data_IF_901863936674
#
_entry.id   IF_901863936674
#
_cell.length_a   1.000
_cell.length_b   1.000
_cell.length_c   1.000
_cell.angle_alpha   90.00
_cell.angle_beta   90.00
_cell.angle_gamma   90.00
#
_symmetry.space_group_name_H-M   'P 1'
#
loop_
_entity.id
_entity.type
_entity.pdbx_description
1 polymer ?
#
# COMPACT_ATOMS: atom_id res chain seq x y z
N UNK A 1 -8.14 43.65 23.15
CA UNK A 1 -7.05 43.10 22.15
C UNK A 1 -6.93 41.71 23.08
N UNK A 2 -7.86 40.74 22.41
CA UNK A 2 -7.09 39.13 23.27
C UNK A 2 -7.16 38.11 21.98
N UNK A 3 -5.36 37.96 21.95
CA UNK A 3 -5.78 36.97 20.97
C UNK A 3 -6.06 35.71 21.41
N UNK A 4 -6.76 34.74 20.91
CA UNK A 4 -6.62 33.88 21.08
C UNK A 4 -6.50 32.81 20.08
N UNK A 5 -5.02 31.77 20.91
CA UNK A 5 -4.32 31.10 20.24
C UNK A 5 -4.98 29.91 20.52
N UNK A 6 -5.34 29.29 19.27
CA UNK A 6 -5.88 27.92 19.28
C UNK A 6 -4.74 27.25 18.74
N UNK A 7 -4.20 26.54 19.74
CA UNK A 7 -2.93 25.01 19.59
C UNK A 7 -4.02 23.84 18.94
N UNK A 8 -4.12 23.90 17.36
CA UNK A 8 -4.63 22.70 17.04
C UNK A 8 -3.11 21.09 17.01
N UNK A 9 -2.88 20.81 18.26
CA UNK A 9 -2.36 19.69 18.02
C UNK A 9 -2.82 18.43 17.22
N UNK A 10 -2.13 17.88 16.34
CA UNK A 10 -2.89 16.95 16.04
C UNK A 10 -2.57 15.79 16.90
N UNK A 11 -3.85 15.59 17.15
CA UNK A 11 -3.61 13.99 18.11
C UNK A 11 -2.61 12.55 17.39
N UNK A 12 -1.40 13.01 17.73
CA UNK A 12 -0.83 11.47 17.01
C UNK A 12 -1.70 10.30 17.74
N UNK A 13 -2.66 9.59 17.06
CA UNK A 13 -2.80 8.17 17.90
C UNK A 13 -1.47 7.44 17.38
N UNK A 14 -1.17 7.11 17.95
CA UNK A 14 -0.02 5.73 18.10
C UNK A 14 -0.18 4.95 17.07
N UNK A 15 -0.02 5.32 15.48
CA UNK A 15 0.26 4.23 14.41
C UNK A 15 1.13 2.99 14.72
N UNK A 16 0.52 2.10 15.24
CA UNK A 16 1.53 0.57 14.94
C UNK A 16 1.20 0.36 13.63
N UNK A 17 2.35 0.01 12.54
CA UNK A 17 2.48 -0.39 11.07
C UNK A 17 3.12 -0.93 11.56
N UNK A 18 2.59 -2.63 10.69
CA UNK A 18 3.31 -4.23 10.57
C UNK A 18 3.79 -3.84 9.10
N UNK A 19 4.41 -4.69 8.47
CA UNK A 19 4.94 -4.88 7.29
C UNK A 19 4.69 -5.96 6.99
N UNK A 20 4.19 -6.48 5.84
CA UNK A 20 4.46 -7.75 4.92
C UNK A 20 4.66 -8.05 4.09
N UNK A 21 6.34 -8.55 4.21
CA UNK A 21 7.50 -8.78 3.21
C UNK A 21 6.64 -9.62 1.86
N UNK A 22 8.12 -9.54 0.86
CA UNK A 22 7.18 -9.93 -0.79
C UNK A 22 7.02 -11.53 -0.75
N UNK A 23 7.42 -12.28 0.26
CA UNK A 23 6.96 -13.50 0.29
C UNK A 23 5.70 -13.89 0.85
N UNK A 24 5.21 -12.74 1.25
CA UNK A 24 3.56 -12.90 1.84
C UNK A 24 3.67 -13.69 3.18
N UNK A 25 4.72 -14.04 3.91
CA UNK A 25 4.99 -15.24 4.99
C UNK A 25 5.67 -14.60 6.25
N UNK A 26 6.39 -13.67 5.94
CA UNK A 26 7.15 -13.09 6.74
C UNK A 26 6.71 -11.34 7.31
N UNK A 27 6.30 -11.35 8.50
CA UNK A 27 6.35 -10.27 9.14
C UNK A 27 7.13 -8.86 9.64
N UNK A 28 7.80 -8.11 9.34
CA UNK A 28 8.62 -7.04 9.79
C UNK A 28 8.05 -6.52 10.74
N UNK A 29 9.35 -6.15 11.54
CA UNK A 29 8.53 -5.29 13.22
C UNK A 29 7.43 -3.89 13.05
N UNK A 30 6.89 -4.35 14.34
CA UNK A 30 6.76 -5.28 15.25
C UNK A 30 6.40 -6.49 14.52
N UNK A 31 6.58 -7.77 15.27
CA UNK A 31 5.65 -8.80 14.77
C UNK A 31 4.44 -9.14 15.47
N UNK A 32 3.18 -9.43 14.88
CA UNK A 32 1.84 -9.47 15.58
C UNK A 32 2.24 -10.06 16.51
N UNK A 33 2.64 -11.11 17.79
CA UNK A 33 2.89 -11.00 18.86
C UNK A 33 3.12 -9.85 19.55
N UNK A 34 3.87 -9.11 19.46
CA UNK A 34 4.78 -7.72 19.96
C UNK A 34 3.44 -7.01 20.35
N UNK A 35 2.35 -6.46 19.04
CA UNK A 35 1.34 -5.52 19.29
C UNK A 35 0.80 -5.24 20.63
N UNK A 36 0.41 -4.07 20.96
CA UNK A 36 -0.17 -3.74 22.34
C UNK A 36 -2.05 -4.21 21.99
N UNK A 37 -2.00 -5.24 23.27
CA UNK A 37 -3.83 -5.12 23.22
C UNK A 37 -4.33 -3.77 23.28
N UNK A 38 -5.66 -3.49 22.70
CA UNK A 38 -6.05 -2.57 22.74
C UNK A 38 -7.38 -2.35 21.65
N UNK A 39 -8.13 -1.43 21.30
CA UNK A 39 -8.94 -1.21 20.62
C UNK A 39 -8.38 -0.11 19.21
N UNK A 40 -7.48 -0.29 19.39
CA UNK A 40 -7.13 0.74 18.25
C UNK A 40 -6.57 0.56 16.89
N UNK A 41 -6.87 0.98 15.78
CA UNK A 41 -6.70 0.73 14.77
C UNK A 41 -5.34 0.53 14.13
N UNK A 42 -4.97 -1.14 13.66
CA UNK A 42 -3.66 -1.37 13.14
C UNK A 42 -3.53 -1.18 11.40
N UNK A 43 -2.33 -0.16 11.46
CA UNK A 43 -2.22 -0.63 9.47
C UNK A 43 -1.31 -1.54 9.31
N UNK A 44 -1.89 -2.31 8.66
CA UNK A 44 -1.01 -3.45 7.64
C UNK A 44 -0.66 -3.14 6.41
N UNK A 45 0.79 -2.23 5.95
CA UNK A 45 1.68 -2.21 5.35
C UNK A 45 1.73 -3.40 4.68
N UNK A 46 1.42 -3.72 3.33
CA UNK A 46 1.94 -4.58 2.45
C UNK A 46 2.51 -4.83 1.36
N UNK A 47 3.82 -5.28 1.20
CA UNK A 47 4.82 -4.72 0.67
C UNK A 47 4.99 -6.43 -0.51
N UNK A 48 4.00 -6.11 -1.56
CA UNK A 48 3.39 -7.29 -2.16
C UNK A 48 3.48 -7.16 -3.61
N UNK A 49 4.39 -7.36 -4.33
CA UNK A 49 4.43 -7.23 -6.02
C UNK A 49 2.70 -7.18 -6.82
N UNK A 50 2.10 -7.87 -6.51
CA UNK A 50 0.34 -8.56 -7.07
C UNK A 50 -0.58 -7.13 -6.08
N UNK A 51 -0.12 -5.73 -6.30
CA UNK A 51 -0.58 -4.76 -5.94
C UNK A 51 -1.25 -4.15 -7.10
N UNK A 52 -2.31 -3.18 -6.89
CA UNK A 52 -2.97 -2.27 -8.22
C UNK A 52 -3.60 -1.16 -7.20
N UNK A 53 -3.52 -0.06 -7.62
CA UNK A 53 -4.37 1.21 -7.33
C UNK A 53 -5.94 1.21 -8.87
N UNK A 54 -7.16 1.11 -8.04
CA UNK A 54 -8.21 1.21 -8.79
C UNK A 54 -8.85 2.42 -7.69
N UNK A 55 -9.73 3.44 -9.04
CA UNK A 55 -10.12 4.58 -8.92
C UNK A 55 -11.07 4.25 -7.53
N UNK A 56 -11.68 4.82 -6.57
CA UNK A 56 -12.44 3.98 -5.62
C UNK A 56 -13.98 4.04 -5.88
N UNK A 57 -14.20 5.04 -7.42
CA UNK A 57 -15.36 5.05 -8.04
C UNK A 57 -15.99 3.58 -9.05
N UNK A 58 -14.92 3.14 -9.16
CA UNK A 58 -14.83 1.52 -10.08
C UNK A 58 -14.74 0.61 -9.01
N UNK A 59 -14.20 0.69 -7.53
CA UNK A 59 -14.24 -0.53 -6.73
C UNK A 59 -15.25 -1.16 -6.70
N UNK A 60 -14.93 -2.69 -6.68
CA UNK A 60 -16.10 -3.46 -6.56
C UNK A 60 -15.53 -4.79 -5.81
N UNK A 61 -15.52 -4.54 -4.19
CA UNK A 61 -15.43 -5.26 -3.11
C UNK A 61 -15.49 -7.08 -3.34
N UNK A 62 -16.92 -7.41 -4.34
CA UNK A 62 -16.98 -8.59 -4.69
C UNK A 62 -16.19 -9.24 -5.91
N UNK A 63 -15.35 -8.30 -6.94
CA UNK A 63 -14.86 -8.26 -8.06
C UNK A 63 -13.31 -8.05 -8.11
N UNK A 64 -12.82 -7.85 -6.79
CA UNK A 64 -11.33 -7.48 -6.57
C UNK A 64 -9.90 -8.70 -7.17
N UNK A 65 -10.53 -10.17 -7.46
CA UNK A 65 -10.13 -11.15 -8.13
C UNK A 65 -9.92 -10.63 -9.55
N UNK A 66 -11.00 -10.51 -9.81
CA UNK A 66 -11.35 -10.40 -11.50
C UNK A 66 -10.47 -9.69 -11.79
N UNK A 67 -10.71 -8.05 -11.06
CA UNK A 67 -9.76 -7.02 -11.44
C UNK A 67 -8.02 -7.02 -11.27
N UNK A 68 -7.43 -7.87 -10.13
CA UNK A 68 -6.00 -8.37 -10.38
C UNK A 68 -5.79 -9.05 -12.07
N UNK A 69 -7.01 -10.23 -11.95
CA UNK A 69 -6.94 -11.38 -13.07
C UNK A 69 -6.85 -10.26 -14.67
N UNK A 70 -7.92 -9.65 -15.11
CA UNK A 70 -7.37 -8.76 -15.66
C UNK A 70 -6.86 -7.64 -16.40
N UNK A 71 -6.01 -7.69 -15.00
CA UNK A 71 -4.21 -6.97 -15.00
C UNK A 71 -3.31 -7.81 -14.81
N UNK A 72 -3.14 -8.72 -15.30
CA UNK A 72 -2.05 -9.73 -15.91
C UNK A 72 -1.72 -10.32 -14.38
N UNK A 73 -2.68 -10.26 -12.80
CA UNK A 73 -2.06 -10.34 -11.91
C UNK A 73 -2.94 -11.36 -11.11
N UNK A 74 -3.45 -12.46 -11.64
CA UNK A 74 -4.33 -13.48 -10.98
C UNK A 74 -4.10 -14.23 -9.69
N UNK A 75 -5.10 -13.88 -8.92
CA UNK A 75 -4.28 -14.33 -6.89
C UNK A 75 -4.41 -16.24 -7.69
N UNK A 76 -3.31 -16.33 -7.25
CA UNK A 76 -3.14 -18.12 -6.90
C UNK A 76 -3.73 -18.67 -6.11
N UNK A 77 -3.90 -20.04 -5.93
CA UNK A 77 -5.23 -20.91 -4.77
C UNK A 77 -4.50 -20.92 -3.50
N UNK A 78 -3.92 -20.13 -3.35
CA UNK A 78 -3.05 -20.09 -1.72
C UNK A 78 -2.71 -18.81 -1.24
N UNK A 79 -3.39 -17.74 -2.30
CA UNK A 79 -4.01 -16.37 -1.90
C UNK A 79 -5.46 -15.65 -1.42
N UNK A 80 -5.23 -14.95 -0.84
CA UNK A 80 -6.90 -14.40 -1.17
C UNK A 80 -6.47 -12.74 -1.27
N UNK A 81 -8.22 -12.29 -1.50
CA UNK A 81 -7.82 -10.85 -2.13
C UNK A 81 -8.20 -9.74 -1.15
N UNK A 82 -7.23 -9.06 -0.81
CA UNK A 82 -7.92 -7.62 0.41
C UNK A 82 -7.51 -6.67 -0.45
N UNK A 83 -8.45 -5.59 0.17
CA UNK A 83 -8.54 -3.91 -0.72
C UNK A 83 -7.92 -3.23 1.02
N UNK A 84 -7.40 -1.80 0.70
CA UNK A 84 -7.41 -1.12 1.31
C UNK A 84 -9.09 0.15 1.43
N UNK A 85 -8.91 0.76 2.29
CA UNK A 85 -10.21 1.68 2.94
C UNK A 85 -11.13 2.21 1.51
N UNK A 86 -12.16 1.32 1.24
CA UNK A 86 -12.61 1.24 0.07
C UNK A 86 -13.58 2.53 -0.13
N UNK A 87 -13.63 3.86 1.02
CA UNK A 87 -14.35 4.99 0.73
C UNK A 87 -12.85 5.65 0.56
N UNK A 88 -11.77 5.63 0.01
CA UNK A 88 -10.51 6.41 -0.37
C UNK A 88 -10.76 6.73 -2.07
N UNK A 89 -10.00 7.38 -2.33
CA UNK A 89 -10.15 8.07 -3.85
C UNK A 89 -9.72 7.22 -4.68
N UNK A 90 -8.05 6.49 -3.95
CA UNK A 90 -8.10 5.21 -4.64
C UNK A 90 -8.07 4.19 -3.54
N UNK A 91 -8.49 3.04 -4.23
CA UNK A 91 -8.39 1.70 -3.70
C UNK A 91 -7.09 0.30 -4.45
N UNK A 92 -6.39 -0.05 -3.31
CA UNK A 92 -5.45 -0.75 -3.22
C UNK A 92 -5.66 -1.83 -3.14
N UNK A 93 -5.93 -2.59 -3.69
CA UNK A 93 -6.32 -3.75 -4.38
C UNK A 93 -5.50 -5.03 -4.46
N UNK A 94 -4.92 -6.26 -3.43
CA UNK A 94 -3.38 -7.05 -3.48
C UNK A 94 -3.91 -8.72 -2.65
N UNK A 95 -3.05 -9.33 -3.88
CA UNK A 95 -3.04 -10.70 -3.46
C UNK A 95 -2.26 -10.79 -2.55
N UNK A 96 -2.60 -11.58 -1.28
CA UNK A 96 -1.75 -12.05 -0.38
C UNK A 96 -1.77 -12.98 -0.09
N UNK A 97 -0.91 -13.71 0.75
CA UNK A 97 -0.65 -15.53 1.04
C UNK A 97 -1.91 -15.88 2.37
N UNK A 98 -2.69 -16.60 2.19
CA UNK A 98 -3.93 -16.61 2.97
C UNK A 98 -3.47 -17.41 4.68
N UNK A 99 -2.15 -17.94 4.61
CA UNK A 99 -2.20 -18.09 5.79
C UNK A 99 -1.58 -16.67 6.38
N UNK A 100 -1.07 -16.35 5.82
CA UNK A 100 -0.34 -14.85 6.39
C UNK A 100 -1.82 -13.97 7.16
N UNK A 101 -2.81 -13.77 5.84
CA UNK A 101 -4.29 -13.11 6.01
C UNK A 101 -4.54 -13.68 7.08
N UNK A 102 -4.82 -14.65 7.37
CA UNK A 102 -5.55 -15.36 8.79
C UNK A 102 -4.75 -15.16 10.29
N UNK A 103 -3.31 -15.20 10.10
CA UNK A 103 -2.41 -14.77 10.93
C UNK A 103 -3.00 -12.78 11.28
N UNK A 104 -3.23 -12.35 10.41
CA UNK A 104 -3.57 -10.67 10.66
C UNK A 104 -5.05 -11.07 11.46
N UNK A 105 -5.87 -11.43 10.93
CA UNK A 105 -7.24 -11.39 11.01
C UNK A 105 -7.19 -12.33 12.42
N UNK A 106 -6.79 -13.27 12.74
CA UNK A 106 -6.90 -13.94 14.20
C UNK A 106 -6.55 -12.87 15.34
N UNK A 107 -5.08 -12.01 14.98
CA UNK A 107 -4.62 -11.40 16.36
C UNK A 107 -5.30 -9.72 15.85
N UNK A 108 -5.69 -9.28 14.49
CA UNK A 108 -6.68 -7.80 15.08
C UNK A 108 -7.56 -7.95 14.65
N UNK A 109 -8.55 -8.66 13.83
CA UNK A 109 -9.54 -8.66 13.71
C UNK A 109 -10.20 -7.66 13.06
N UNK A 110 -11.38 -6.55 13.03
CA UNK A 110 -11.78 -5.38 12.69
C UNK A 110 -10.54 -4.46 12.71
N UNK A 111 -9.39 -4.59 13.85
CA UNK A 111 -8.95 -3.41 13.43
C UNK A 111 -7.94 -3.48 12.68
N UNK A 112 -7.60 -4.60 11.84
CA UNK A 112 -6.51 -4.30 10.31
C UNK A 112 -7.45 -3.65 9.74
N UNK A 113 -6.35 -2.01 9.06
CA UNK A 113 -6.45 -1.85 7.99
C UNK A 113 -5.50 -1.67 6.83
N UNK A 114 -5.34 -1.94 5.80
CA UNK A 114 -4.36 -2.18 4.70
C UNK A 114 -4.39 -1.45 3.79
N UNK A 115 -3.32 -1.45 4.11
CA UNK A 115 -2.22 0.60 3.11
C UNK A 115 -1.35 -0.78 2.56
N UNK A 116 -0.56 0.23 1.53
CA UNK A 116 0.54 -0.30 0.63
C UNK A 116 1.19 1.60 0.28
N UNK A 117 2.15 1.19 0.05
CA UNK A 117 3.35 2.51 -0.66
C UNK A 117 2.49 3.13 -1.55
N UNK A 118 2.39 2.30 -2.61
CA UNK A 118 1.69 3.28 -3.18
C UNK A 118 0.24 4.09 -3.22
N UNK A 119 -0.35 4.15 -2.04
CA UNK A 119 -1.56 5.02 -1.53
C UNK A 119 -0.64 5.83 -1.09
N UNK A 120 1.18 6.51 -0.17
CA UNK A 120 1.38 7.60 -0.85
C UNK A 120 1.24 8.72 -1.59
N UNK A 121 0.75 9.76 -0.91
CA UNK A 121 0.98 10.94 -2.33
C UNK A 121 1.67 11.53 -2.02
N UNK A 122 2.48 12.13 -2.90
CA UNK A 122 3.86 12.92 -2.92
C UNK A 122 3.30 14.43 -2.80
N UNK A 123 4.18 15.42 -2.11
CA UNK A 123 3.81 16.79 -2.14
C UNK A 123 3.34 17.62 -3.18
N UNK A 124 4.31 17.37 -4.17
CA UNK A 124 4.01 17.59 -5.78
C UNK A 124 3.46 16.30 -6.69
N UNK A 125 2.52 16.93 -7.28
CA UNK A 125 1.48 16.05 -8.28
C UNK A 125 1.79 16.85 -9.78
N UNK A 126 2.10 17.81 -10.12
CA UNK A 126 2.27 18.70 -11.01
C UNK A 126 3.06 17.71 -12.15
N UNK A 127 4.19 17.42 -11.88
CA UNK A 127 4.89 16.78 -12.70
C UNK A 127 6.11 15.79 -11.97
N UNK A 128 5.88 14.70 -11.66
CA UNK A 128 6.36 14.22 -10.95
C UNK A 128 5.98 12.42 -11.18
N UNK A 129 7.96 11.74 -11.11
CA UNK A 129 7.84 10.52 -11.03
C UNK A 129 8.13 10.29 -9.30
N UNK A 130 7.38 9.38 -8.62
CA UNK A 130 7.83 9.12 -6.87
C UNK A 130 8.22 7.81 -7.58
N UNK A 131 9.11 7.30 -7.04
CA UNK A 131 9.55 5.90 -6.48
C UNK A 131 10.45 5.68 -4.93
N UNK A 132 10.03 4.16 -4.75
CA UNK A 132 10.76 4.16 -2.98
C UNK A 132 10.71 2.67 -3.14
N UNK A 133 11.75 1.76 -2.84
CA UNK A 133 12.48 0.56 -2.42
C UNK A 133 12.40 0.19 -1.69
N UNK A 134 11.42 -0.90 -1.04
CA UNK A 134 10.74 -1.46 -0.07
C UNK A 134 11.05 -3.26 0.25
N UNK A 135 11.54 -3.90 0.88
CA UNK A 135 11.65 -5.26 0.78
C UNK A 135 11.60 -6.50 -0.36
N UNK A 136 13.03 -5.75 -1.52
CA UNK A 136 13.30 -6.40 -2.80
C UNK A 136 11.80 -5.60 -3.93
N UNK A 137 10.68 -4.77 -3.82
CA UNK A 137 9.58 -4.03 -4.72
C UNK A 137 10.56 -2.58 -4.68
N UNK A 138 10.29 -2.36 -6.13
CA UNK A 138 10.33 -0.27 -6.30
C UNK A 138 8.53 -0.49 -6.64
N UNK A 139 8.60 0.73 -5.74
CA UNK A 139 7.26 1.12 -6.06
C UNK A 139 7.12 2.63 -6.64
N UNK A 140 6.40 3.09 -8.02
CA UNK A 140 6.91 3.71 -8.44
C UNK A 140 5.02 4.60 -9.10
N UNK A 141 5.62 5.66 -9.44
CA UNK A 141 4.24 6.75 -9.09
C UNK A 141 4.40 7.51 -10.28
N UNK A 142 3.91 8.08 -10.94
CA UNK A 142 3.88 8.79 -11.99
C UNK A 142 2.79 9.95 -12.54
N UNK A 143 2.86 11.02 -12.24
CA UNK A 143 2.13 12.00 -11.99
C UNK A 143 2.32 13.29 -12.81
N UNK A 144 1.03 13.69 -13.74
CA UNK A 144 1.06 15.05 -14.72
C UNK A 144 0.36 15.66 -14.52
N UNK A 145 0.21 16.91 -14.64
CA UNK A 145 -0.79 17.44 -14.23
C UNK A 145 -1.96 17.76 -12.91
N UNK A 146 -1.17 16.73 -11.84
CA UNK A 146 -1.73 16.78 -10.79
C UNK A 146 -2.44 14.99 -10.83
N UNK A 147 -2.50 14.29 -12.49
CA UNK A 147 -3.14 13.25 -12.20
C UNK A 147 -2.00 12.32 -12.16
N UNK A 148 -2.90 10.83 -11.84
CA UNK A 148 -2.16 9.64 -11.46
C UNK A 148 -1.89 9.15 -12.92
N UNK A 149 -1.02 8.97 -13.43
CA UNK A 149 -0.74 8.26 -14.95
C UNK A 149 -0.35 6.82 -14.62
N UNK A 150 0.45 6.36 -13.74
CA UNK A 150 1.00 4.84 -13.57
C UNK A 150 1.03 5.36 -11.91
N UNK A 151 0.94 3.57 -11.84
CA UNK A 151 1.04 2.99 -10.17
C UNK A 151 1.66 1.84 -10.50
N UNK A 152 2.54 1.19 -9.72
CA UNK A 152 2.90 -0.32 -10.12
C UNK A 152 4.10 -0.26 -9.10
N UNK A 153 3.63 -1.72 -8.71
CA UNK A 153 5.10 -2.73 -7.78
C UNK A 153 5.81 -3.45 -8.14
N UNK A 154 7.09 -3.13 -8.97
CA UNK A 154 7.90 -4.27 -9.55
C UNK A 154 9.00 -4.89 -8.92
N UNK A 155 9.52 -5.90 -8.99
CA UNK A 155 10.34 -6.92 -8.63
C UNK A 155 11.58 -5.72 -8.80
N UNK A 156 12.81 -5.23 -7.53
CA UNK A 156 13.79 -4.44 -7.93
C UNK A 156 14.66 -4.73 -6.68
N UNK A 157 15.64 -5.81 -6.65
CA UNK A 157 16.34 -6.30 -5.20
C UNK A 157 17.90 -5.22 -4.98
N UNK A 158 17.99 -4.65 -6.44
CA UNK A 158 19.18 -3.80 -6.40
C UNK A 158 19.00 -2.44 -6.70
N UNK A 159 19.95 -1.45 -6.28
CA UNK A 159 19.75 -0.40 -6.60
C UNK A 159 20.32 -0.07 -8.08
N UNK A 160 21.06 -1.08 -8.83
CA UNK A 160 20.92 -0.67 -10.32
C UNK A 160 19.83 -1.13 -11.24
N UNK A 161 18.61 -2.26 -10.12
CA UNK A 161 17.44 -2.43 -10.81
C UNK A 161 16.13 -1.28 -10.68
N UNK A 162 16.81 -0.30 -9.34
CA UNK A 162 16.20 0.76 -9.50
C UNK A 162 16.31 2.24 -10.24
N UNK A 163 17.39 2.02 -10.62
CA UNK A 163 18.09 3.17 -11.91
C UNK A 163 18.10 2.82 -13.40
N UNK A 164 17.63 1.16 -13.47
CA UNK A 164 17.48 1.08 -14.89
C UNK A 164 15.91 1.60 -15.03
N UNK A 165 14.60 1.62 -14.23
CA UNK A 165 13.62 1.60 -13.76
C UNK A 165 13.61 3.62 -14.27
N UNK A 166 14.35 4.21 -13.45
CA UNK A 166 13.99 5.31 -13.27
C UNK A 166 14.41 5.87 -15.02
N UNK A 167 15.97 5.61 -15.32
CA UNK A 167 16.23 5.93 -16.60
C UNK A 167 15.10 5.33 -17.95
N UNK A 168 14.25 4.89 -17.71
CA UNK A 168 13.30 4.72 -18.88
C UNK A 168 12.27 5.19 -18.47
N UNK A 169 11.87 5.95 -17.51
CA UNK A 169 10.83 6.45 -17.08
C UNK A 169 11.21 8.07 -17.55
N UNK A 170 12.28 8.77 -17.00
CA UNK A 170 12.78 9.96 -17.81
C UNK A 170 12.99 10.30 -18.96
N UNK A 171 13.10 8.79 -19.76
CA UNK A 171 13.11 9.10 -21.44
C UNK A 171 11.55 9.27 -21.85
N UNK A 172 10.44 9.30 -21.34
CA UNK A 172 8.99 9.37 -21.38
C UNK A 172 8.37 10.13 -21.43
N UNK A 173 9.02 11.53 -20.53
CA UNK A 173 8.21 12.93 -19.48
C UNK A 173 8.93 14.37 -20.13
#
# INVERSE_FOLDING_TARGET
MRQATGSNTPQSGNKVSIQLSLDGHSFSVPALSELPAGEAPVTVELLLPRTMLVPGELFDAERGAEMLAANGMPPTAEESVVASDPEAEFVAVTAINREALRQVEEKLGDRARFTTPLLHTPANTAKTVWMSRRAGLLYIKVYDGGELQLAEAIPAATDTDAAYFFERLDGCF
#
